data_IF_194095106062
#
_entry.id   IF_194095106062
#
_cell.length_a   1.000
_cell.length_b   1.000
_cell.length_c   1.000
_cell.angle_alpha   90.00
_cell.angle_beta   90.00
_cell.angle_gamma   90.00
#
_symmetry.space_group_name_H-M   'P 1'
#
loop_
_entity.id
_entity.type
_entity.pdbx_description
1 polymer ?
#
# COMPACT_ATOMS: atom_id res chain seq x y z
N UNK A 1 22.32 3.11 -4.71
CA UNK A 1 22.07 3.15 -6.20
C UNK A 1 23.01 2.56 -7.34
N UNK A 2 23.88 2.07 -6.34
CA UNK A 2 24.78 1.07 -7.38
C UNK A 2 23.65 -0.57 -7.40
N UNK A 3 22.77 -0.68 -6.69
CA UNK A 3 21.93 -1.86 -6.61
C UNK A 3 20.81 -1.82 -7.64
N UNK A 4 20.26 -0.21 -7.63
CA UNK A 4 19.96 0.32 -8.84
C UNK A 4 19.86 0.02 -10.49
N UNK A 5 21.30 0.68 -10.59
CA UNK A 5 21.98 0.58 -11.65
C UNK A 5 22.24 -1.16 -12.04
N UNK A 6 22.42 -1.89 -11.56
CA UNK A 6 22.27 -3.70 -11.93
C UNK A 6 20.81 -4.20 -12.23
N UNK A 7 20.12 -3.65 -11.16
CA UNK A 7 18.65 -4.11 -11.93
C UNK A 7 17.99 -3.59 -13.40
N UNK A 8 18.85 -2.43 -13.85
CA UNK A 8 18.79 -1.38 -15.21
C UNK A 8 19.05 -2.34 -16.14
N UNK A 9 20.70 -2.75 -15.75
CA UNK A 9 21.14 -3.26 -17.26
C UNK A 9 20.92 -4.92 -16.78
N UNK A 10 20.44 -5.56 -15.95
CA UNK A 10 20.21 -6.41 -15.90
C UNK A 10 18.48 -7.54 -15.92
N UNK A 11 18.01 -6.80 -15.73
CA UNK A 11 16.92 -6.95 -15.92
C UNK A 11 15.46 -6.14 -16.39
N UNK A 12 16.06 -4.80 -16.85
CA UNK A 12 14.95 -3.82 -17.65
C UNK A 12 15.32 -3.58 -19.28
N UNK A 13 14.59 -4.32 -19.94
CA UNK A 13 14.96 -4.60 -21.46
C UNK A 13 13.76 -3.84 -22.83
N UNK A 14 13.87 -3.16 -23.24
CA UNK A 14 13.40 -2.72 -24.26
C UNK A 14 12.78 -3.35 -25.35
N UNK A 15 11.21 -3.56 -25.29
CA UNK A 15 10.66 -4.00 -26.50
C UNK A 15 10.52 -3.48 -27.82
N UNK A 16 10.34 -3.90 -28.71
CA UNK A 16 10.26 -3.42 -30.16
C UNK A 16 9.11 -2.13 -30.11
N UNK A 17 8.35 -1.68 -28.97
CA UNK A 17 7.74 -0.63 -29.17
C UNK A 17 7.86 0.52 -28.32
N UNK A 18 9.29 0.24 -27.85
CA UNK A 18 10.01 1.52 -26.56
C UNK A 18 9.24 1.00 -25.23
N UNK A 19 8.54 0.23 -25.32
CA UNK A 19 8.14 -0.30 -23.54
C UNK A 19 9.28 -0.95 -22.81
N UNK A 20 10.01 -0.64 -21.73
CA UNK A 20 10.47 -1.07 -20.54
C UNK A 20 10.06 -2.36 -19.97
N UNK A 21 10.28 -3.60 -20.27
CA UNK A 21 10.01 -4.86 -19.62
C UNK A 21 10.35 -5.03 -18.84
N UNK A 22 10.36 -5.81 -17.81
CA UNK A 22 11.02 -6.19 -16.65
C UNK A 22 11.21 -7.97 -16.63
N UNK A 23 12.56 -8.14 -16.82
CA UNK A 23 12.27 -9.64 -17.43
C UNK A 23 13.73 -10.51 -16.68
N UNK A 24 13.89 -11.36 -15.96
CA UNK A 24 12.59 -12.38 -15.50
C UNK A 24 11.62 -11.13 -14.63
N UNK A 25 10.54 -11.83 -14.90
CA UNK A 25 9.35 -11.26 -13.53
C UNK A 25 8.53 -12.27 -12.72
N UNK A 26 8.15 -12.35 -12.13
CA UNK A 26 7.23 -13.10 -10.91
C UNK A 26 6.25 -12.05 -10.18
N UNK A 27 4.99 -12.78 -10.05
CA UNK A 27 4.05 -12.13 -8.95
C UNK A 27 3.75 -13.43 -8.14
N UNK A 28 4.67 -12.78 -6.75
CA UNK A 28 5.16 -13.84 -5.84
C UNK A 28 3.49 -13.50 -5.04
N UNK A 29 3.28 -15.47 -4.60
CA UNK A 29 3.77 -16.41 -4.97
C UNK A 29 2.68 -17.44 -6.07
N UNK A 30 1.99 -16.34 -6.32
CA UNK A 30 0.57 -16.93 -7.11
C UNK A 30 0.93 -17.81 -8.65
N UNK A 31 0.63 -18.65 -9.39
CA UNK A 31 0.95 -18.92 -10.26
C UNK A 31 -0.11 -18.84 -11.94
N UNK A 32 0.35 -18.81 -12.72
CA UNK A 32 -0.65 -18.81 -14.02
C UNK A 32 -0.79 -20.23 -13.75
N UNK A 33 -2.51 -20.71 -14.18
CA UNK A 33 -2.62 -21.77 -14.44
C UNK A 33 -2.29 -22.34 -16.01
N UNK A 34 -1.58 -23.51 -15.83
CA UNK A 34 -0.96 -23.67 -17.06
C UNK A 34 -1.41 -23.88 -18.29
N UNK A 35 -0.83 -23.70 -19.49
CA UNK A 35 -0.25 -23.84 -20.96
C UNK A 35 0.38 -25.22 -20.81
N UNK A 36 -0.26 -26.24 -20.63
CA UNK A 36 0.50 -27.69 -20.67
C UNK A 36 0.22 -28.37 -19.40
N UNK A 37 1.68 -29.13 -18.96
CA UNK A 37 1.59 -29.95 -17.88
C UNK A 37 2.12 -29.09 -16.46
N UNK A 38 2.78 -28.06 -16.86
CA UNK A 38 3.18 -27.55 -15.71
C UNK A 38 2.54 -25.93 -15.41
N UNK A 39 2.88 -25.69 -13.90
CA UNK A 39 2.52 -24.13 -13.57
C UNK A 39 3.26 -22.80 -14.12
N UNK A 40 3.33 -22.05 -14.88
CA UNK A 40 4.16 -20.95 -15.03
C UNK A 40 4.70 -20.26 -14.05
N UNK A 41 5.67 -20.27 -13.42
CA UNK A 41 6.08 -19.34 -12.48
C UNK A 41 6.81 -17.81 -12.83
N UNK A 42 7.30 -17.83 -14.17
CA UNK A 42 8.45 -16.71 -14.73
C UNK A 42 7.26 -16.33 -15.83
N UNK A 43 7.46 -15.06 -16.17
CA UNK A 43 7.02 -13.75 -17.10
C UNK A 43 7.53 -13.06 -16.91
N UNK A 44 6.82 -11.86 -17.82
CA UNK A 44 7.68 -10.42 -17.59
C UNK A 44 6.69 -9.57 -17.18
N UNK A 45 7.07 -8.66 -16.35
CA UNK A 45 6.16 -7.26 -16.10
C UNK A 45 5.08 -7.77 -14.87
N UNK A 46 5.26 -8.12 -14.23
CA UNK A 46 4.20 -8.50 -13.18
C UNK A 46 3.66 -7.63 -12.64
N UNK A 47 2.74 -7.16 -12.29
CA UNK A 47 1.65 -6.14 -11.59
C UNK A 47 3.02 -5.59 -10.31
N UNK A 48 3.12 -6.31 -9.99
CA UNK A 48 4.19 -5.87 -8.43
C UNK A 48 5.15 -5.42 -9.01
N UNK A 49 6.29 -6.29 -9.75
CA UNK A 49 7.58 -5.58 -10.11
C UNK A 49 7.49 -4.15 -10.52
N UNK A 50 6.65 -4.10 -11.38
CA UNK A 50 5.92 -2.83 -12.36
C UNK A 50 5.72 -1.88 -11.24
N UNK A 51 5.28 -1.68 -10.08
CA UNK A 51 4.71 -0.92 -9.54
C UNK A 51 5.69 -0.38 -8.27
N UNK A 52 6.39 -1.48 -8.15
CA UNK A 52 7.65 -1.72 -7.25
C UNK A 52 8.99 -0.25 -8.21
N UNK A 53 9.02 -1.13 -9.44
CA UNK A 53 10.13 -0.13 -10.13
C UNK A 53 9.56 1.30 -10.14
N UNK A 54 8.16 1.72 -10.41
CA UNK A 54 7.26 2.67 -10.60
C UNK A 54 8.31 3.66 -8.89
N UNK A 55 7.60 3.27 -7.93
CA UNK A 55 8.12 3.73 -6.81
C UNK A 55 9.31 3.78 -6.67
N UNK A 56 10.09 2.69 -6.55
CA UNK A 56 11.64 2.82 -6.65
C UNK A 56 11.90 4.20 -7.61
N UNK A 57 11.66 4.41 -8.36
CA UNK A 57 12.26 5.86 -9.52
C UNK A 57 11.39 7.12 -9.12
N UNK A 58 10.42 6.96 -8.30
CA UNK A 58 9.37 7.78 -8.01
C UNK A 58 10.50 8.49 -6.82
N UNK A 59 10.50 7.53 -5.63
CA UNK A 59 11.38 7.89 -4.79
C UNK A 59 12.61 8.35 -4.66
N UNK A 60 13.50 8.03 -6.11
CA UNK A 60 14.90 8.15 -6.82
C UNK A 60 14.76 9.52 -7.31
N UNK A 61 13.86 9.76 -7.91
CA UNK A 61 13.64 11.09 -8.54
C UNK A 61 13.37 12.49 -7.77
N UNK A 62 12.59 11.88 -6.68
CA UNK A 62 12.32 13.38 -5.63
C UNK A 62 13.20 13.18 -4.63
N UNK A 63 14.08 12.72 -4.04
CA UNK A 63 15.23 12.53 -3.47
C UNK A 63 16.33 13.04 -4.26
N UNK A 64 16.67 13.13 -5.63
CA UNK A 64 17.92 13.89 -6.27
C UNK A 64 17.03 15.54 -6.50
N UNK A 65 15.71 15.64 -6.90
CA UNK A 65 15.06 17.38 -6.43
C UNK A 65 15.49 17.74 -5.28
N UNK A 66 15.10 17.25 -3.98
CA UNK A 66 15.09 17.46 -2.79
C UNK A 66 16.75 17.97 -2.03
N UNK A 67 17.42 16.99 -2.66
CA UNK A 67 18.61 16.95 -1.99
C UNK A 67 19.69 17.79 -3.33
N UNK A 68 18.78 18.39 -4.25
CA UNK A 68 19.29 18.94 -5.66
C UNK A 68 20.88 18.20 -5.93
N UNK A 69 21.03 16.89 -6.26
CA UNK A 69 22.30 16.15 -6.82
C UNK A 69 21.38 15.22 -7.93
N UNK A 70 22.70 14.46 -8.63
CA UNK A 70 22.28 13.33 -9.21
C UNK A 70 20.93 13.97 -10.47
N UNK A 71 20.77 15.68 -10.95
CA UNK A 71 19.90 15.98 -12.03
C UNK A 71 19.85 14.76 -13.74
N UNK A 72 20.97 14.82 -14.04
CA UNK A 72 21.00 13.69 -15.03
C UNK A 72 20.67 12.35 -15.03
N UNK A 73 20.70 11.94 -13.72
CA UNK A 73 20.46 10.44 -13.38
C UNK A 73 18.51 10.94 -13.31
N UNK A 74 18.31 11.57 -12.70
CA UNK A 74 16.70 11.93 -12.33
C UNK A 74 15.83 11.69 -13.79
N UNK A 75 16.55 12.72 -14.79
CA UNK A 75 16.09 12.65 -16.05
C UNK A 75 15.94 11.42 -16.69
N UNK A 76 16.92 10.46 -16.69
CA UNK A 76 16.97 9.37 -17.20
C UNK A 76 16.12 8.52 -16.62
N UNK A 77 15.69 8.71 -15.07
CA UNK A 77 14.64 7.40 -14.29
C UNK A 77 13.23 7.84 -14.80
N UNK A 78 13.18 9.92 -14.65
CA UNK A 78 11.83 10.27 -15.62
C UNK A 78 11.46 9.21 -17.07
N UNK A 79 12.32 8.97 -17.63
CA UNK A 79 12.33 8.41 -18.86
C UNK A 79 11.92 6.72 -19.06
N UNK A 80 12.78 6.44 -17.94
CA UNK A 80 12.07 4.95 -17.97
C UNK A 80 10.93 4.48 -17.16
N UNK A 81 10.84 5.65 -16.12
CA UNK A 81 9.33 5.68 -15.54
C UNK A 81 8.03 5.85 -16.58
N UNK A 82 8.41 6.68 -17.37
CA UNK A 82 7.32 7.19 -18.31
C UNK A 82 6.99 5.84 -19.46
N UNK A 83 7.92 5.48 -19.75
CA UNK A 83 8.42 4.20 -20.69
C UNK A 83 7.85 2.48 -19.54
N UNK A 84 7.71 2.40 -18.69
CA UNK A 84 6.89 1.18 -17.95
C UNK A 84 6.01 1.25 -18.57
N UNK A 85 5.36 -0.48 -18.01
CA UNK A 85 4.10 -0.90 -18.71
C UNK A 85 2.96 -0.05 -17.76
N UNK A 86 2.00 0.02 -18.14
CA UNK A 86 1.01 0.24 -17.63
C UNK A 86 0.13 -0.44 -16.83
N UNK A 87 0.08 -0.15 -15.89
CA UNK A 87 -0.96 -0.68 -14.82
C UNK A 87 -2.43 -1.47 -15.45
N UNK A 88 -2.14 -2.06 -16.16
CA UNK A 88 -3.33 -3.09 -16.74
C UNK A 88 -4.97 -3.54 -15.87
N UNK A 89 -5.73 -3.38 -16.75
CA UNK A 89 -7.09 -3.67 -16.24
C UNK A 89 -7.36 -4.62 -16.82
N UNK A 90 -8.15 -5.59 -16.69
CA UNK A 90 -8.24 -7.10 -17.27
C UNK A 90 -9.67 -6.86 -17.70
N UNK A 91 -10.22 -7.63 -18.56
CA UNK A 91 -11.75 -8.19 -19.07
C UNK A 91 -12.78 -7.84 -18.04
N UNK A 92 -12.68 -8.61 -16.90
CA UNK A 92 -13.62 -8.90 -15.47
C UNK A 92 -13.62 -7.77 -14.76
N UNK A 93 -12.46 -6.49 -14.72
CA UNK A 93 -12.41 -5.24 -14.60
C UNK A 93 -11.84 -5.28 -13.18
N UNK A 94 -10.52 -6.54 -13.03
CA UNK A 94 -9.39 -6.95 -12.25
C UNK A 94 -8.00 -5.91 -12.28
N UNK A 95 -7.56 -5.92 -11.77
CA UNK A 95 -5.74 -5.02 -12.07
C UNK A 95 -5.85 -6.86 -12.25
N UNK A 96 -5.01 -6.52 -13.43
CA UNK A 96 -4.02 -7.68 -13.81
C UNK A 96 -2.67 -8.24 -13.00
N UNK A 97 -2.77 -9.27 -12.61
CA UNK A 97 -1.38 -9.74 -11.78
C UNK A 97 -0.49 -9.70 -12.61
N UNK A 98 -0.42 -10.23 -13.57
CA UNK A 98 0.23 -10.43 -14.85
C UNK A 98 0.14 -9.47 -16.36
N UNK A 99 1.35 -9.78 -16.85
CA UNK A 99 1.27 -8.82 -18.10
C UNK A 99 0.33 -9.07 -19.03
N UNK A 100 -0.31 -10.41 -18.98
CA UNK A 100 -1.54 -11.01 -19.68
C UNK A 100 -2.33 -10.98 -19.14
N UNK A 101 -3.97 -11.23 -19.42
CA UNK A 101 -4.72 -12.13 -18.68
C UNK A 101 -4.44 -13.31 -18.90
N UNK A 102 -4.13 -14.41 -17.76
CA UNK A 102 -3.75 -15.59 -17.80
C UNK A 102 -4.97 -16.25 -16.53
N UNK A 103 -5.40 -17.44 -16.85
CA UNK A 103 -5.94 -18.16 -15.74
C UNK A 103 -4.89 -17.79 -14.50
N UNK A 104 -5.94 -18.17 -13.15
CA UNK A 104 -4.83 -17.94 -12.04
C UNK A 104 -5.00 -19.57 -11.70
N UNK A 105 -4.14 -20.03 -11.02
CA UNK A 105 -3.67 -21.31 -10.94
C UNK A 105 -4.88 -21.16 -8.87
N UNK A 106 -4.46 -20.29 -8.29
CA UNK A 106 -4.70 -20.02 -7.16
C UNK A 106 -5.78 -18.73 -6.81
N UNK A 107 -7.07 -18.48 -7.18
CA UNK A 107 -7.67 -17.30 -7.18
C UNK A 107 -7.94 -16.84 -5.44
N UNK A 108 -7.72 -17.73 -4.47
CA UNK A 108 -7.98 -17.63 -3.26
C UNK A 108 -6.34 -17.41 -2.49
N UNK A 109 -5.13 -17.62 -3.24
CA UNK A 109 -4.02 -17.49 -3.00
C UNK A 109 -3.66 -15.96 -1.86
N UNK A 110 -2.80 -16.32 -1.06
CA UNK A 110 -2.26 -15.22 0.45
C UNK A 110 -1.99 -14.24 0.12
N UNK A 111 -0.94 -14.59 -1.17
CA UNK A 111 -0.58 -13.46 -1.92
C UNK A 111 -1.68 -12.29 -2.56
N UNK A 112 -1.16 -10.44 -2.02
CA UNK A 112 -1.76 -9.94 -3.00
C UNK A 112 -0.89 -8.95 -3.67
N UNK A 113 -0.11 -9.96 -4.09
CA UNK A 113 1.28 -8.50 -4.69
C UNK A 113 0.51 -7.60 -5.90
N UNK A 114 -0.43 -8.21 -6.61
CA UNK A 114 -0.75 -6.94 -7.33
C UNK A 114 -1.43 -5.53 -6.81
N UNK A 115 -1.95 -5.39 -5.89
CA UNK A 115 -2.32 -4.76 -4.51
C UNK A 115 -1.48 -3.57 -4.23
N UNK A 116 -0.21 -3.81 -4.22
CA UNK A 116 0.88 -3.31 -3.61
C UNK A 116 0.81 -1.60 -4.33
N UNK A 117 0.42 -1.52 -5.12
CA UNK A 117 -0.54 0.24 -5.37
C UNK A 117 -1.50 0.81 -4.72
N UNK A 118 -2.01 0.29 -4.13
CA UNK A 118 -3.15 0.58 -2.88
C UNK A 118 -2.46 0.86 -1.96
N UNK A 119 -2.00 -0.31 -1.06
CA UNK A 119 -1.10 -0.61 0.19
C UNK A 119 -0.36 -1.34 0.00
N UNK A 120 1.13 -1.24 0.12
CA UNK A 120 1.33 0.00 1.15
C UNK A 120 1.38 1.57 0.51
N UNK A 121 1.61 1.34 -0.87
CA UNK A 121 1.73 2.26 -1.99
C UNK A 121 0.82 3.46 -2.18
N UNK A 122 0.46 4.57 -2.38
CA UNK A 122 -0.39 5.61 -3.16
C UNK A 122 -0.79 5.51 -4.68
N UNK A 123 -0.10 4.49 -5.24
CA UNK A 123 -0.25 4.63 -6.78
C UNK A 123 -1.95 4.55 -7.12
N UNK A 124 -1.97 4.17 -6.30
CA UNK A 124 -3.89 4.20 -6.48
C UNK A 124 -4.66 4.37 -5.58
N UNK A 125 -5.27 5.70 -5.96
CA UNK A 125 -6.50 6.26 -5.06
C UNK A 125 -7.17 6.77 -5.93
N UNK A 126 -8.60 7.34 -5.14
CA UNK A 126 -9.28 8.05 -6.09
C UNK A 126 -9.39 9.13 -6.90
N UNK A 127 -8.14 9.69 -6.10
CA UNK A 127 -7.70 11.16 -7.05
C UNK A 127 -6.78 10.87 -8.12
N UNK A 128 -5.89 10.16 -8.12
CA UNK A 128 -4.86 10.40 -8.83
C UNK A 128 -5.19 9.08 -9.65
N UNK A 129 -5.33 7.72 -9.56
CA UNK A 129 -5.72 6.74 -10.78
C UNK A 129 -7.13 5.48 -10.22
N UNK A 130 -8.27 6.79 -10.64
CA UNK A 130 -9.68 5.84 -9.78
C UNK A 130 -10.15 4.64 -10.53
N UNK A 131 -9.52 4.61 -12.06
CA UNK A 131 -10.24 3.42 -12.18
C UNK A 131 -8.93 1.74 -12.10
N UNK A 132 -7.88 2.11 -11.87
CA UNK A 132 -6.73 1.24 -10.96
C UNK A 132 -7.25 0.90 -9.81
N UNK A 133 -8.04 2.51 -8.98
CA UNK A 133 -8.61 2.50 -7.67
C UNK A 133 -9.41 0.87 -7.21
N UNK A 134 -10.57 1.55 -8.43
CA UNK A 134 -12.04 0.37 -8.66
C UNK A 134 -11.48 -0.54 -8.87
N UNK A 135 -10.37 -0.95 -10.04
CA UNK A 135 -10.06 -2.72 -10.24
C UNK A 135 -9.07 -3.40 -8.98
N UNK A 136 -8.48 -2.63 -7.70
CA UNK A 136 -7.58 -3.12 -6.93
C UNK A 136 -8.70 -3.16 -5.77
N UNK A 137 -9.98 -2.54 -5.68
CA UNK A 137 -11.16 -3.22 -4.60
C UNK A 137 -11.52 -4.57 -5.47
N UNK A 138 -12.09 -4.44 -6.84
CA UNK A 138 -12.46 -5.92 -7.00
C UNK A 138 -11.71 -6.50 -7.05
N UNK A 139 -10.37 -7.10 -7.16
CA UNK A 139 -9.19 -7.65 -7.09
C UNK A 139 -9.18 -8.39 -5.75
N UNK A 140 -8.80 -7.38 -4.56
CA UNK A 140 -8.89 -7.72 -3.52
C UNK A 140 -10.55 -8.51 -2.99
N UNK A 141 -11.34 -8.14 -3.56
CA UNK A 141 -13.44 -8.79 -3.14
C UNK A 141 -13.56 -10.60 -4.05
N UNK A 142 -12.33 -10.44 -5.27
CA UNK A 142 -12.25 -11.58 -5.73
C UNK A 142 -11.54 -12.65 -4.71
N UNK A 143 -10.01 -12.08 -4.54
CA UNK A 143 -9.63 -12.90 -3.95
C UNK A 143 -9.91 -13.65 -2.41
N UNK A 144 -10.70 -12.91 -1.98
CA UNK A 144 -11.24 -13.00 -0.45
C UNK A 144 -12.66 -14.01 -0.93
N UNK A 145 -12.98 -13.85 -1.76
CA UNK A 145 -14.44 -14.70 -2.15
C UNK A 145 -13.89 -15.81 -2.51
N UNK A 146 -12.67 -16.46 -2.55
CA UNK A 146 -11.89 -17.31 -2.81
C UNK A 146 -10.78 -17.76 -1.48
N UNK A 147 -11.44 -17.66 -0.20
CA UNK A 147 -10.56 -17.81 0.72
C UNK A 147 -9.27 -17.04 0.95
N UNK A 148 -8.75 -15.92 0.51
CA UNK A 148 -7.67 -15.24 0.73
C UNK A 148 -7.79 -14.86 2.20
N UNK A 149 -6.25 -14.57 2.48
CA UNK A 149 -5.88 -13.90 3.22
C UNK A 149 -5.99 -14.63 4.53
N UNK A 150 -5.36 -16.32 4.18
CA UNK A 150 -5.56 -17.39 5.28
C UNK A 150 -3.95 -17.52 6.50
N UNK A 151 -3.35 -16.76 5.91
CA UNK A 151 -2.59 -16.54 6.98
C UNK A 151 -2.07 -15.57 7.66
N UNK A 152 -1.34 -14.88 8.73
CA UNK A 152 -1.59 -14.19 9.50
C UNK A 152 -0.84 -12.86 8.62
N UNK A 153 0.26 -12.84 8.46
CA UNK A 153 0.63 -11.87 7.59
C UNK A 153 0.17 -11.23 6.16
N UNK A 154 -0.60 -12.27 5.85
CA UNK A 154 -1.64 -11.84 4.79
C UNK A 154 -2.89 -11.22 5.19
N UNK A 155 -3.77 -11.55 6.29
CA UNK A 155 -4.69 -11.17 6.99
C UNK A 155 -4.41 -9.74 7.65
N UNK A 156 -3.35 -9.50 7.75
CA UNK A 156 -3.08 -8.41 8.55
C UNK A 156 -2.68 -7.28 7.35
N UNK A 157 -2.12 -7.86 6.16
CA UNK A 157 -2.08 -6.67 4.93
C UNK A 157 -3.76 -6.61 4.52
N UNK A 158 -4.46 -7.38 4.36
CA UNK A 158 -6.16 -7.55 4.19
C UNK A 158 -6.43 -6.54 5.18
N UNK A 159 -5.86 -6.39 7.03
CA UNK A 159 -6.61 -5.26 7.59
C UNK A 159 -6.53 -3.54 7.00
N UNK A 160 -5.05 -3.65 6.75
CA UNK A 160 -4.28 -2.31 5.75
C UNK A 160 -5.03 -1.88 4.63
N UNK A 161 -5.10 -3.04 3.98
CA UNK A 161 -6.30 -2.49 2.69
C UNK A 161 -7.50 -1.97 2.83
N UNK A 162 -8.47 -2.60 3.56
CA UNK A 162 -9.64 -1.89 4.49
C UNK A 162 -9.21 -0.65 5.15
N UNK A 163 -8.60 -0.90 5.98
CA UNK A 163 -8.12 0.63 6.79
C UNK A 163 -7.71 1.50 5.40
N UNK A 164 -7.04 1.21 4.75
CA UNK A 164 -6.58 2.39 3.75
C UNK A 164 -7.94 2.83 2.60
N UNK A 165 -9.10 1.69 2.28
CA UNK A 165 -10.41 2.30 1.60
C UNK A 165 -11.57 2.61 2.40
N UNK A 166 -10.78 2.93 3.96
CA UNK A 166 -12.18 3.57 4.74
C UNK A 166 -13.73 2.98 4.97
N UNK A 167 -12.81 1.65 4.74
CA UNK A 167 -13.76 0.38 5.14
C UNK A 167 -14.28 -0.10 6.81
N UNK A 168 -14.86 0.65 8.03
CA UNK A 168 -14.46 0.12 9.03
C UNK A 168 -14.86 -1.12 9.69
N UNK A 169 -15.94 -1.94 8.98
CA UNK A 169 -16.67 -2.96 9.06
C UNK A 169 -15.48 -4.33 8.83
N UNK A 170 -15.23 -3.79 7.53
CA UNK A 170 -13.95 -4.72 6.77
C UNK A 170 -13.11 -4.92 7.59
N UNK A 171 -12.52 -3.81 8.07
CA UNK A 171 -11.36 -3.88 8.36
C UNK A 171 -11.32 -4.23 9.83
N UNK A 172 -12.18 -4.29 10.96
CA UNK A 172 -12.50 -4.88 12.29
C UNK A 172 -12.64 -6.01 12.11
N UNK A 173 -13.84 -6.45 10.87
CA UNK A 173 -13.34 -8.34 10.74
C UNK A 173 -12.06 -8.48 10.69
N UNK A 174 -11.11 -8.64 9.32
CA UNK A 174 -10.58 -9.07 9.15
C UNK A 174 -9.08 -8.89 10.54
N UNK A 175 -9.12 -7.60 10.93
CA UNK A 175 -8.16 -7.50 12.46
C UNK A 175 -8.47 -8.14 13.43
N UNK A 176 -9.61 -8.68 13.56
CA UNK A 176 -10.24 -9.09 15.09
C UNK A 176 -9.72 -11.08 14.37
N UNK A 177 -9.71 -11.24 13.20
CA UNK A 177 -9.81 -12.47 12.80
C UNK A 177 -8.24 -12.82 12.99
N UNK A 178 -7.41 -11.71 12.53
CA UNK A 178 -5.91 -11.64 12.68
C UNK A 178 -5.59 -12.30 13.67
N UNK A 179 -6.31 -11.23 15.52
CA UNK A 179 -5.50 -11.87 16.12
C UNK A 179 -6.46 -12.95 16.67
N UNK A 180 -7.54 -13.54 16.56
CA UNK A 180 -8.36 -14.42 16.89
C UNK A 180 -7.53 -15.80 16.79
N UNK A 181 -7.61 -15.74 15.31
CA UNK A 181 -7.25 -16.92 14.37
C UNK A 181 -5.63 -17.29 14.01
N UNK A 182 -4.75 -16.03 13.86
CA UNK A 182 -3.33 -16.53 13.56
C UNK A 182 -2.64 -15.62 14.92
N UNK A 183 -2.70 -15.64 15.98
CA UNK A 183 -1.79 -15.08 16.94
C UNK A 183 -2.18 -16.41 17.89
N UNK A 184 -0.69 -17.05 19.16
CA UNK A 184 -1.26 -17.31 19.96
C UNK A 184 -1.47 -16.84 21.30
N UNK A 185 -1.44 -16.82 22.32
CA UNK A 185 -1.85 -16.44 23.63
C UNK A 185 -0.99 -15.19 23.72
N UNK A 186 0.21 -15.36 23.56
CA UNK A 186 1.47 -14.68 23.53
C UNK A 186 1.01 -13.05 22.49
N UNK A 187 0.27 -13.21 21.65
CA UNK A 187 0.36 -12.33 20.42
C UNK A 187 1.19 -12.34 19.80
N UNK A 188 2.12 -13.54 19.51
CA UNK A 188 3.01 -13.94 18.17
C UNK A 188 2.35 -14.15 17.09
N UNK A 189 2.46 -14.03 16.17
CA UNK A 189 1.96 -13.97 15.13
C UNK A 189 1.87 -14.96 14.54
N UNK A 190 1.34 -15.58 13.74
CA UNK A 190 1.31 -17.44 13.22
C UNK A 190 1.43 -17.17 11.49
N UNK A 191 1.85 -17.79 11.16
CA UNK A 191 2.02 -18.49 9.34
C UNK A 191 1.25 -20.32 9.80
N UNK A 192 0.00 -20.67 8.96
CA UNK A 192 -0.27 -22.26 9.06
C UNK A 192 1.27 -23.13 9.04
N UNK A 193 2.04 -24.25 9.21
CA UNK A 193 0.99 -25.03 10.66
C UNK A 193 1.62 -24.69 12.04
N UNK A 194 2.20 -23.28 12.35
CA UNK A 194 2.66 -22.40 13.35
C UNK A 194 3.76 -22.11 13.64
N UNK A 195 3.86 -21.18 12.07
CA UNK A 195 5.59 -20.60 11.91
C UNK A 195 5.10 -19.44 12.54
N UNK A 196 6.21 -18.96 13.37
CA UNK A 196 5.77 -17.21 13.74
C UNK A 196 6.41 -16.35 12.76
N UNK A 197 5.77 -15.30 12.53
CA UNK A 197 5.98 -14.61 11.27
C UNK A 197 5.87 -13.28 12.02
N UNK A 198 6.80 -12.58 12.27
CA UNK A 198 6.83 -10.87 12.84
C UNK A 198 5.91 -10.18 11.95
N UNK A 199 5.95 -10.37 10.16
CA UNK A 199 5.34 -9.61 9.65
C UNK A 199 3.51 -9.07 10.17
N UNK A 200 2.80 -10.49 10.59
CA UNK A 200 1.73 -9.93 10.80
C UNK A 200 1.66 -9.65 12.01
N UNK A 201 2.44 -9.29 13.08
CA UNK A 201 2.64 -8.30 14.36
C UNK A 201 2.80 -6.98 13.59
N UNK A 202 3.98 -6.69 13.34
CA UNK A 202 3.85 -5.35 12.52
C UNK A 202 3.20 -4.55 11.45
N UNK A 203 2.61 -5.92 10.95
CA UNK A 203 1.39 -5.48 10.07
C UNK A 203 0.04 -5.29 10.59
N UNK A 204 -0.02 -6.03 12.24
CA UNK A 204 -1.46 -5.78 13.04
C UNK A 204 -1.22 -4.47 13.14
N UNK A 205 -0.06 -3.74 13.42
CA UNK A 205 -0.43 -2.68 13.90
C UNK A 205 -0.29 -1.68 13.01
N UNK A 206 0.27 -1.77 11.96
CA UNK A 206 -0.03 -0.80 10.54
C UNK A 206 -1.20 -0.50 10.07
N UNK A 207 -2.44 -1.62 10.40
CA UNK A 207 -3.35 -2.01 10.23
C UNK A 207 -4.38 -0.92 11.42
N UNK A 208 -3.47 -0.96 12.31
CA UNK A 208 -4.33 -0.04 13.49
C UNK A 208 -3.94 0.99 12.95
N UNK A 209 -2.91 1.38 13.12
CA UNK A 209 -3.11 3.26 12.71
C UNK A 209 -3.31 3.37 11.63
N UNK A 210 -3.32 2.94 10.26
CA UNK A 210 -4.16 3.08 8.93
C UNK A 210 -5.32 3.30 9.28
N UNK A 211 -6.19 2.89 10.00
CA UNK A 211 -7.56 2.72 10.17
C UNK A 211 -7.80 4.26 10.82
N UNK A 212 -6.94 4.73 12.09
CA UNK A 212 -6.94 6.33 12.33
C UNK A 212 -6.38 7.59 11.83
N UNK A 213 -5.05 6.75 11.21
CA UNK A 213 -4.29 7.91 10.53
C UNK A 213 -3.80 7.37 9.37
N UNK A 214 -4.55 7.77 7.98
CA UNK A 214 -3.90 7.11 7.09
C UNK A 214 -3.42 8.37 6.09
N UNK A 215 -2.12 8.52 5.88
CA UNK A 215 -1.43 9.15 4.39
C UNK A 215 -1.50 8.54 2.95
N UNK A 216 -1.65 9.71 2.21
CA UNK A 216 -2.00 9.34 0.86
C UNK A 216 -2.29 10.77 0.09
N UNK A 217 -2.11 10.61 -0.99
CA UNK A 217 -2.80 12.28 -2.05
C UNK A 217 -2.11 12.75 -1.40
N UNK A 218 -0.97 13.32 -0.43
CA UNK A 218 -0.35 14.32 0.24
C UNK A 218 -0.85 14.32 1.35
N UNK A 219 -2.26 13.81 2.18
CA UNK A 219 -3.25 14.65 3.05
C UNK A 219 -3.25 12.84 3.75
N UNK A 220 -3.12 13.78 5.65
CA UNK A 220 -3.80 12.78 6.57
C UNK A 220 -5.44 12.87 6.45
N UNK A 221 -5.89 11.52 6.48
CA UNK A 221 -7.26 11.06 6.10
C UNK A 221 -7.60 10.54 8.23
N UNK A 222 -8.10 11.33 8.32
CA UNK A 222 -8.37 10.99 9.97
C UNK A 222 -9.94 10.09 10.16
N UNK A 223 -9.66 8.94 11.35
CA UNK A 223 -11.01 7.97 11.84
C UNK A 223 -11.22 7.25 10.07
N UNK A 224 -10.73 7.66 9.19
CA UNK A 224 -11.64 6.78 7.82
C UNK A 224 -11.85 5.82 8.44
N UNK A 225 -11.67 5.20 9.30
CA UNK A 225 -11.40 3.26 9.13
C UNK A 225 -11.78 2.88 11.22
N UNK A 226 -12.42 4.33 11.28
CA UNK A 226 -12.56 3.80 13.19
C UNK A 226 -14.16 2.62 13.00
N UNK A 227 -13.33 1.57 13.43
CA UNK A 227 -14.74 0.60 13.90
C UNK A 227 -16.00 1.22 15.02
N UNK A 228 -17.05 0.62 15.00
CA UNK A 228 -18.01 0.74 15.71
C UNK A 228 -17.81 0.89 17.51
N UNK A 229 -16.76 0.05 16.86
CA UNK A 229 -16.75 -0.82 18.56
C UNK A 229 -15.11 -0.15 19.14
N UNK A 230 -14.94 0.71 18.46
CA UNK A 230 -13.75 1.69 19.42
C UNK A 230 -14.08 3.12 19.13
N UNK A 231 -15.35 3.21 20.43
CA UNK A 231 -15.99 4.47 21.23
C UNK A 231 -14.87 5.53 21.44
N UNK A 232 -14.05 5.29 21.86
CA UNK A 232 -13.17 6.14 22.62
C UNK A 232 -11.72 5.95 22.69
N UNK A 233 -10.78 6.68 22.44
CA UNK A 233 -9.53 6.03 22.37
C UNK A 233 -8.84 7.57 22.21
N UNK A 234 -7.34 7.29 22.14
CA UNK A 234 -6.37 7.89 21.29
C UNK A 234 -5.35 7.08 20.96
N UNK A 235 -4.22 8.05 19.80
CA UNK A 235 -2.55 8.19 19.84
C UNK A 235 -1.97 8.94 19.51
N UNK A 236 -0.68 8.79 20.33
CA UNK A 236 0.37 9.68 20.29
C UNK A 236 1.14 9.32 19.48
N UNK A 237 2.29 10.27 18.67
CA UNK A 237 3.30 10.50 18.28
C UNK A 237 3.81 9.57 17.22
N UNK A 238 2.28 9.53 16.17
CA UNK A 238 2.43 9.08 14.86
C UNK A 238 3.22 9.50 13.62
N UNK A 239 3.89 9.45 13.35
CA UNK A 239 4.73 9.64 12.42
C UNK A 239 3.91 9.68 11.05
N UNK A 240 3.92 10.94 10.11
CA UNK A 240 3.23 11.04 8.78
C UNK A 240 4.60 11.50 8.08
N UNK A 241 4.42 11.79 6.72
CA UNK A 241 5.30 12.10 5.79
C UNK A 241 5.77 13.44 5.90
N UNK A 242 6.85 14.00 5.52
CA UNK A 242 7.07 15.28 5.73
C UNK A 242 7.90 15.53 7.69
N UNK A 243 7.87 14.71 7.83
CA UNK A 243 8.42 14.84 9.61
C UNK A 243 8.09 14.94 10.26
N UNK A 244 6.52 15.16 9.95
CA UNK A 244 5.34 15.64 11.33
C UNK A 244 4.83 14.35 12.28
N UNK A 245 4.92 14.38 13.32
CA UNK A 245 4.33 14.13 14.10
C UNK A 245 2.63 14.31 14.60
N UNK A 246 2.25 13.25 14.84
CA UNK A 246 0.64 13.73 15.09
C UNK A 246 -0.08 12.81 16.16
N UNK A 247 -0.57 13.62 16.99
CA UNK A 247 -1.46 13.07 18.10
C UNK A 247 -2.95 13.41 17.78
N UNK A 248 -3.96 12.13 18.40
CA UNK A 248 -5.23 12.26 18.10
C UNK A 248 -5.84 11.65 19.18
N UNK A 249 -7.28 11.84 19.38
CA UNK A 249 -8.20 11.63 20.22
C UNK A 249 -9.65 11.38 19.77
N UNK A 250 -10.18 10.60 19.87
CA UNK A 250 -11.51 11.05 19.53
C UNK A 250 -12.80 10.57 20.92
N UNK A 251 -13.58 10.97 20.94
CA UNK A 251 -14.73 10.30 21.73
C UNK A 251 -15.99 10.38 21.31
N UNK A 252 -17.15 9.58 21.61
CA UNK A 252 -18.38 9.27 20.60
C UNK A 252 -18.05 8.86 19.17
N UNK A 253 -16.81 7.90 18.98
CA UNK A 253 -16.27 8.46 17.76
C UNK A 253 -16.40 9.43 16.34
N UNK A 254 -16.28 10.26 17.72
CA UNK A 254 -16.17 11.86 16.89
C UNK A 254 -14.42 12.17 17.13
N UNK A 255 -13.63 12.66 16.28
CA UNK A 255 -12.26 13.59 16.47
C UNK A 255 -12.83 14.77 17.78
N UNK A 256 -12.26 14.72 18.39
CA UNK A 256 -12.37 15.13 20.05
C UNK A 256 -10.80 16.18 20.62
N UNK A 257 -9.74 15.59 19.77
CA UNK A 257 -8.10 16.68 20.23
C UNK A 257 -7.61 16.04 18.41
N UNK A 258 -7.07 17.13 18.37
CA UNK A 258 -5.76 16.90 16.60
C UNK A 258 -4.84 18.00 17.43
N UNK A 259 -3.42 17.56 17.51
CA UNK A 259 -2.33 18.20 17.44
C UNK A 259 -1.36 17.74 16.31
N UNK A 260 -0.30 18.34 15.89
CA UNK A 260 0.68 18.08 14.99
C UNK A 260 2.09 18.93 15.13
N UNK A 261 2.88 18.00 14.92
CA UNK A 261 4.25 18.73 15.45
C UNK A 261 4.90 18.89 14.10
N UNK A 262 4.92 20.00 13.32
CA UNK A 262 5.76 20.23 12.19
C UNK A 262 7.02 19.49 11.86
N UNK A 263 7.05 18.82 10.84
CA UNK A 263 8.63 18.41 10.73
C UNK A 263 9.36 19.29 9.63
N UNK A 264 9.84 18.92 8.44
CA UNK A 264 10.80 19.83 8.03
C UNK A 264 10.18 20.20 6.76
N UNK A 265 9.22 19.56 6.30
CA UNK A 265 7.71 19.68 5.65
C UNK A 265 6.81 21.14 6.27
N UNK A 266 6.61 22.38 7.02
CA UNK A 266 6.20 23.46 7.51
C UNK A 266 4.74 23.24 7.24
N UNK A 267 4.14 22.12 6.59
CA UNK A 267 2.70 22.29 6.06
C UNK A 267 2.54 20.98 6.34
N UNK A 268 1.10 20.65 6.50
CA UNK A 268 0.09 19.29 6.47
C UNK A 268 -0.99 19.68 6.26
N UNK A 269 -1.41 18.68 4.97
CA UNK A 269 -2.94 18.48 4.95
C UNK A 269 -3.53 17.50 5.32
N UNK A 270 -5.05 17.79 6.50
CA UNK A 270 -6.04 16.78 6.85
C UNK A 270 -6.95 16.62 5.98
N UNK A 271 -8.20 15.45 6.71
CA UNK A 271 -9.08 15.26 6.16
C UNK A 271 -9.78 14.60 6.69
N UNK A 272 -11.46 15.20 7.39
CA UNK A 272 -11.95 14.54 8.04
C UNK A 272 -13.16 14.45 7.71
N UNK A 273 -14.54 13.44 7.20
CA UNK A 273 -15.52 13.49 7.30
C UNK A 273 -15.92 14.50 6.01
N UNK A 274 -15.23 14.72 4.83
CA UNK A 274 -14.91 15.06 3.92
C UNK A 274 -14.84 16.71 3.52
N UNK A 275 -14.06 16.99 4.76
CA UNK A 275 -13.64 18.53 5.19
C UNK A 275 -12.01 18.30 5.09
N UNK A 276 -11.48 19.34 4.10
CA UNK A 276 -9.93 19.48 4.25
C UNK A 276 -9.69 21.02 4.76
N UNK A 277 -8.82 20.95 6.19
CA UNK A 277 -8.11 21.90 6.70
C UNK A 277 -6.63 21.59 6.77
N UNK A 278 -5.48 22.37 6.93
CA UNK A 278 -4.30 22.26 6.85
C UNK A 278 -3.51 22.95 8.47
N UNK A 279 -2.31 22.62 8.72
CA UNK A 279 -1.77 22.98 9.79
C UNK A 279 -0.29 23.41 9.18
N UNK A 280 0.30 24.85 9.57
CA UNK A 280 1.17 25.86 8.67
C UNK A 280 2.01 26.60 9.60
N UNK A 281 3.25 26.55 9.83
CA UNK A 281 4.00 27.41 10.78
C UNK A 281 5.62 26.51 10.95
N UNK A 282 6.39 26.99 11.98
CA UNK A 282 7.66 26.21 11.87
C UNK A 282 7.51 25.22 12.17
N UNK A 283 9.13 24.80 11.10
CA UNK A 283 9.87 23.31 12.28
C UNK A 283 9.62 23.19 13.29
N UNK A 284 9.17 22.04 14.18
CA UNK A 284 9.19 21.98 15.77
C UNK A 284 8.42 22.32 16.00
N UNK A 285 7.26 23.27 15.73
CA UNK A 285 6.10 23.84 16.37
C UNK A 285 5.07 22.88 16.41
N UNK A 286 4.50 22.91 17.98
CA UNK A 286 3.37 22.12 17.91
C UNK A 286 2.01 23.03 17.53
N UNK A 287 0.85 22.43 16.93
CA UNK A 287 -0.36 22.80 16.50
C UNK A 287 -1.43 22.13 17.00
N UNK A 288 -1.87 23.14 17.83
CA UNK A 288 -3.67 22.26 17.99
C UNK A 288 -4.71 22.78 17.52
N UNK A 289 -5.24 21.79 16.75
CA UNK A 289 -6.17 21.88 15.76
C UNK A 289 -7.41 21.98 16.56
N UNK A 290 -8.38 22.75 16.82
CA UNK A 290 -9.41 23.22 17.26
C UNK A 290 -10.60 22.95 16.05
N UNK A 291 -11.35 21.93 16.77
CA UNK A 291 -12.76 21.99 15.33
C UNK A 291 -13.96 22.93 16.37
#
# INVERSE_FOLDING_TARGET
LDSFRRCREDYLQQDQNGVFQIIPSQSPENHIDAIGCFPVLIDQSSAMDVQLCYDALSYAIRSAEILNVDQDKAEKWKAIQKGLPPFQIGTDGRLMEWYREYPEKEPGHRHLSHLYGLYPSDLFTPRTRPEQYKAAIRSLKHRLSYGGGHTGWSRAWVACLFARLGDPDNFYEHFTALIKDFTTVSLLNLHPPYIFQIDGNLGGVSAVIESIVSYYDQTAHLLQALPKEWNSGHLNGIHIPGGHIVSISWSNRMLSHLSVTLGFERSVQFEYQGRIFSAQGESGQTIVLKQ
#
